data_IF_219388751796
#
_entry.id   IF_219388751796
#
_cell.length_a   1.000
_cell.length_b   1.000
_cell.length_c   1.000
_cell.angle_alpha   90.00
_cell.angle_beta   90.00
_cell.angle_gamma   90.00
#
_symmetry.space_group_name_H-M   'P 1'
#
loop_
_entity.id
_entity.type
_entity.pdbx_description
1 polymer ?
#
# COMPACT_ATOMS: atom_id res chain seq x y z
N UNK A 1 -10.14 25.00 -3.40
CA UNK A 1 -8.90 26.17 -2.75
C UNK A 1 -8.30 26.26 -1.78
N UNK A 2 -6.66 25.86 -1.67
CA UNK A 2 -5.96 25.93 -0.76
C UNK A 2 -5.65 27.03 0.59
N UNK A 3 -5.69 26.40 1.43
CA UNK A 3 -6.28 27.05 2.77
C UNK A 3 -5.31 28.60 2.67
N UNK A 4 -5.80 29.88 2.70
CA UNK A 4 -4.61 30.52 2.93
C UNK A 4 -3.25 29.96 4.21
N UNK A 5 -2.16 29.87 3.93
CA UNK A 5 -1.55 30.15 5.25
C UNK A 5 0.20 28.89 5.44
N UNK A 6 0.11 27.84 4.52
CA UNK A 6 1.15 27.04 4.95
C UNK A 6 1.56 27.31 3.66
N UNK A 7 3.02 27.81 4.37
CA UNK A 7 4.16 28.77 2.89
C UNK A 7 4.52 26.33 2.89
N UNK A 8 5.03 26.56 1.94
CA UNK A 8 5.34 24.84 1.55
C UNK A 8 7.14 24.94 2.22
N UNK A 9 7.79 25.27 2.51
CA UNK A 9 8.54 25.56 4.01
C UNK A 9 8.21 25.24 5.12
N UNK A 10 7.18 25.63 5.18
CA UNK A 10 6.57 25.89 6.87
C UNK A 10 6.23 23.81 6.83
N UNK A 11 5.66 23.80 6.09
CA UNK A 11 4.60 22.29 5.51
C UNK A 11 5.88 21.42 5.47
N UNK A 12 7.28 21.82 4.79
CA UNK A 12 8.15 20.36 4.85
C UNK A 12 8.72 20.45 5.75
N UNK A 13 8.78 21.39 6.92
CA UNK A 13 9.99 21.76 8.28
C UNK A 13 8.46 20.66 8.98
N UNK A 14 7.31 21.02 8.88
CA UNK A 14 6.46 20.16 10.00
C UNK A 14 6.52 18.81 9.56
N UNK A 15 6.50 18.64 8.16
CA UNK A 15 6.55 16.95 7.89
C UNK A 15 7.99 16.23 8.25
N UNK A 16 8.86 16.92 8.48
CA UNK A 16 10.40 16.34 8.81
C UNK A 16 10.29 16.03 10.09
N UNK A 17 9.76 16.96 10.84
CA UNK A 17 9.61 16.49 12.33
C UNK A 17 8.46 15.65 12.31
N UNK A 18 7.53 15.20 11.97
CA UNK A 18 6.54 14.47 12.16
C UNK A 18 7.37 13.04 11.71
N UNK A 19 8.01 13.03 10.64
CA UNK A 19 8.28 11.56 9.86
C UNK A 19 10.03 11.33 10.84
N UNK A 20 10.42 12.16 11.30
CA UNK A 20 11.42 12.03 12.37
C UNK A 20 11.24 11.55 13.67
N UNK A 21 10.23 12.31 13.94
CA UNK A 21 9.77 11.15 15.28
C UNK A 21 8.63 9.96 15.37
N UNK A 22 8.23 9.67 14.16
CA UNK A 22 7.69 8.34 13.39
C UNK A 22 8.62 7.47 13.38
N UNK A 23 9.94 7.87 13.09
CA UNK A 23 10.87 6.98 12.53
C UNK A 23 11.31 6.55 13.41
N UNK A 24 11.61 7.16 14.87
CA UNK A 24 11.93 6.75 16.28
C UNK A 24 10.82 6.30 17.00
N UNK A 25 9.58 5.93 16.66
CA UNK A 25 8.19 5.63 17.24
C UNK A 25 8.21 4.72 18.33
N UNK A 26 9.17 3.95 18.50
CA UNK A 26 9.31 2.89 19.40
C UNK A 26 9.78 3.50 20.68
N UNK A 27 10.40 4.65 20.29
CA UNK A 27 10.73 5.44 21.65
C UNK A 27 9.76 6.21 22.67
N UNK A 28 8.57 6.78 21.67
CA UNK A 28 7.92 7.31 22.11
C UNK A 28 6.84 6.72 22.57
N UNK A 29 5.55 7.83 23.30
CA UNK A 29 4.65 7.41 23.97
C UNK A 29 3.26 7.29 22.74
N UNK A 30 2.67 6.22 22.91
CA UNK A 30 1.80 5.42 22.30
C UNK A 30 0.60 6.12 21.85
N UNK A 31 0.25 7.66 22.64
CA UNK A 31 -0.80 8.53 21.73
C UNK A 31 -0.11 9.70 21.26
N UNK A 32 0.99 9.85 21.26
CA UNK A 32 1.58 10.61 20.40
C UNK A 32 1.99 9.67 18.84
N UNK A 33 3.01 8.99 18.78
CA UNK A 33 2.44 7.94 17.97
C UNK A 33 1.25 7.67 17.09
N UNK A 34 0.19 7.69 17.52
CA UNK A 34 -0.81 7.61 17.05
C UNK A 34 -1.43 8.52 16.28
N UNK A 35 -1.21 9.92 17.38
CA UNK A 35 -1.55 11.33 16.38
C UNK A 35 -0.60 11.72 15.59
N UNK A 36 0.53 11.68 15.61
CA UNK A 36 1.38 11.61 14.27
C UNK A 36 1.05 10.44 13.41
N UNK A 37 1.06 9.25 13.37
CA UNK A 37 0.29 8.71 12.43
C UNK A 37 -0.44 9.26 11.63
N UNK A 38 -1.78 9.82 12.16
CA UNK A 38 -3.24 10.31 12.04
C UNK A 38 -2.80 11.56 11.15
N UNK A 39 -1.59 12.19 11.47
CA UNK A 39 -1.68 13.82 10.89
C UNK A 39 -0.52 13.73 9.58
N UNK A 40 0.06 12.74 9.53
CA UNK A 40 1.80 12.88 8.18
C UNK A 40 0.90 12.40 6.75
N UNK A 41 -0.31 11.65 6.59
CA UNK A 41 -0.76 11.53 5.46
C UNK A 41 -1.44 12.91 4.97
N UNK A 42 -2.41 13.63 5.84
CA UNK A 42 -3.05 14.70 5.36
C UNK A 42 -1.91 15.84 5.40
N UNK A 43 -0.49 16.02 6.21
CA UNK A 43 0.17 17.38 6.16
C UNK A 43 1.20 17.10 4.86
N UNK A 44 1.35 16.06 4.64
CA UNK A 44 2.05 15.58 2.83
C UNK A 44 1.20 15.56 1.80
N UNK A 45 0.40 16.13 2.03
CA UNK A 45 -0.95 16.08 0.69
C UNK A 45 -1.03 17.32 0.77
N UNK A 46 -1.52 18.24 1.90
CA UNK A 46 -1.27 20.04 1.73
C UNK A 46 0.18 20.31 0.95
N UNK A 47 1.09 19.51 1.88
CA UNK A 47 3.00 19.99 0.87
C UNK A 47 2.63 19.95 -0.48
N UNK A 48 2.18 18.84 -0.87
CA UNK A 48 2.01 18.46 -2.53
C UNK A 48 0.88 19.16 -3.09
N UNK A 49 -0.01 19.65 -2.80
CA UNK A 49 -0.55 20.74 -3.29
C UNK A 49 -0.11 22.17 -3.07
N UNK A 50 0.30 22.32 -2.18
CA UNK A 50 0.92 23.89 -2.27
C UNK A 50 2.19 23.77 -2.97
N UNK A 51 2.90 23.16 -3.21
CA UNK A 51 3.90 23.00 -4.28
C UNK A 51 3.64 22.65 -5.55
N UNK A 52 2.11 22.68 -5.71
CA UNK A 52 1.55 22.26 -7.12
C UNK A 52 2.11 20.65 -7.92
N UNK A 53 2.89 19.58 -6.96
CA UNK A 53 3.14 18.46 -7.71
C UNK A 53 1.99 17.80 -7.50
N UNK A 54 1.19 17.79 -6.44
CA UNK A 54 0.14 16.72 -6.54
C UNK A 54 -0.76 16.35 -8.02
N UNK A 55 -1.19 17.32 -8.86
CA UNK A 55 -1.59 17.22 -10.20
C UNK A 55 -0.64 16.35 -11.40
N UNK A 56 0.49 16.64 -10.70
CA UNK A 56 1.56 15.95 -12.04
C UNK A 56 1.78 14.68 -11.65
N UNK A 57 1.37 13.92 -10.26
CA UNK A 57 1.34 12.18 -9.90
C UNK A 57 0.59 11.31 -10.78
N UNK A 58 1.63 10.62 -10.76
CA UNK A 58 0.79 9.61 -11.56
C UNK A 58 -0.61 8.85 -10.85
N UNK A 59 -1.89 8.25 -11.64
CA UNK A 59 -2.83 7.88 -10.42
C UNK A 59 -2.79 6.98 -9.95
N UNK A 60 -1.53 6.16 -9.82
CA UNK A 60 -1.14 5.06 -8.80
C UNK A 60 -0.24 5.98 -7.41
N UNK A 61 0.24 6.78 -7.71
CA UNK A 61 0.58 7.33 -6.54
C UNK A 61 -0.14 8.00 -5.88
N UNK A 62 -1.40 8.76 -6.73
CA UNK A 62 -2.10 9.74 -5.98
C UNK A 62 -3.09 8.86 -4.58
N UNK A 63 -3.18 7.53 -5.64
CA UNK A 63 -3.93 6.23 -4.91
C UNK A 63 -3.79 5.88 -3.45
N UNK A 64 -2.10 5.81 -3.72
CA UNK A 64 -1.25 5.41 -2.55
C UNK A 64 -1.09 6.59 -1.95
N UNK A 65 -0.89 7.70 -2.16
CA UNK A 65 -1.51 8.95 -0.57
C UNK A 65 -2.70 9.03 -0.50
N UNK A 66 -3.78 8.67 -0.76
CA UNK A 66 -4.70 8.18 0.08
C UNK A 66 -4.53 6.70 0.56
N UNK A 67 -4.42 5.93 0.67
CA UNK A 67 -4.19 4.53 1.46
C UNK A 67 -3.33 5.06 2.42
N UNK A 68 -2.29 6.35 2.19
CA UNK A 68 -1.33 6.81 3.53
C UNK A 68 -2.00 7.45 4.52
N UNK A 69 -3.32 8.35 4.42
CA UNK A 69 -3.79 8.71 5.02
C UNK A 69 -4.88 7.41 5.77
N UNK A 70 -5.74 6.94 5.03
CA UNK A 70 -6.49 6.22 5.47
C UNK A 70 -5.44 5.16 6.60
N UNK A 71 -4.60 4.94 6.42
CA UNK A 71 -3.63 3.92 6.89
C UNK A 71 -3.46 4.66 8.28
N UNK A 72 -3.20 5.95 8.49
CA UNK A 72 -3.06 6.93 9.18
C UNK A 72 -3.95 6.73 10.21
N UNK A 73 -5.31 6.82 9.53
CA UNK A 73 -6.19 7.22 10.47
C UNK A 73 -6.64 5.85 11.32
N UNK A 74 -6.45 5.06 10.49
CA UNK A 74 -6.39 3.57 11.11
C UNK A 74 -5.60 3.64 12.41
N UNK A 75 -4.44 3.95 12.35
CA UNK A 75 -3.68 3.62 13.08
C UNK A 75 -3.82 4.39 14.59
N UNK A 76 -4.26 6.09 13.78
CA UNK A 76 -5.15 6.77 15.28
C UNK A 76 -6.25 5.71 15.90
N UNK A 77 -6.73 5.31 15.24
CA UNK A 77 -8.10 5.16 15.97
C UNK A 77 -7.38 3.58 16.63
N UNK A 78 -7.18 2.66 16.58
CA UNK A 78 -7.25 1.00 16.42
C UNK A 78 -5.72 1.48 17.80
N UNK A 79 -4.73 2.05 17.75
CA UNK A 79 -3.92 2.04 18.72
C UNK A 79 -4.50 2.31 19.88
N UNK A 80 -5.34 3.10 20.63
CA UNK A 80 -5.62 2.99 22.02
C UNK A 80 -6.13 1.98 22.48
N UNK A 81 -6.58 0.91 21.86
CA UNK A 81 -6.59 -0.50 22.22
C UNK A 81 -5.68 -1.38 22.58
N UNK A 82 -5.55 -2.28 23.49
CA UNK A 82 -4.31 -3.35 23.63
C UNK A 82 -3.89 -3.89 23.12
N UNK A 83 -3.18 -3.71 21.50
CA UNK A 83 -2.61 -4.65 20.50
C UNK A 83 -1.13 -4.33 20.87
N UNK A 84 -0.69 -5.22 20.69
CA UNK A 84 0.74 -5.36 20.95
C UNK A 84 1.45 -4.09 19.75
N UNK A 85 2.86 -3.33 20.84
CA UNK A 85 3.57 -3.12 19.73
C UNK A 85 3.95 -4.09 18.44
N UNK A 86 4.47 -5.09 18.35
CA UNK A 86 4.91 -5.49 17.25
C UNK A 86 3.89 -5.87 15.93
N UNK A 87 3.10 -6.09 16.29
CA UNK A 87 1.75 -6.21 15.23
C UNK A 87 1.64 -4.63 14.43
N UNK A 88 1.65 -3.83 15.45
CA UNK A 88 1.83 -2.13 14.24
C UNK A 88 3.17 -1.38 13.83
N UNK A 89 4.28 -2.58 14.42
CA UNK A 89 5.61 -2.19 13.67
C UNK A 89 5.56 -2.07 12.21
N UNK A 90 5.05 -3.25 11.61
CA UNK A 90 5.28 -3.04 10.11
C UNK A 90 4.11 -2.25 9.01
N UNK A 91 3.23 -2.19 10.12
CA UNK A 91 2.18 -0.87 9.68
C UNK A 91 2.67 0.66 9.62
N UNK A 92 3.15 0.81 10.64
CA UNK A 92 3.75 2.57 11.01
C UNK A 92 5.30 2.59 9.96
N UNK A 93 5.90 1.38 10.20
CA UNK A 93 7.05 1.29 9.12
C UNK A 93 6.39 1.75 7.51
N UNK A 94 5.83 1.38 7.51
CA UNK A 94 5.06 1.37 6.02
C UNK A 94 4.61 2.80 5.44
N UNK A 95 3.84 2.87 6.41
CA UNK A 95 3.56 4.31 6.57
C UNK A 95 4.42 5.30 6.31
N UNK A 96 5.49 5.29 7.17
CA UNK A 96 6.93 6.33 7.30
C UNK A 96 7.26 5.85 6.03
N UNK A 97 7.70 5.07 5.77
CA UNK A 97 8.72 4.55 3.97
C UNK A 97 7.49 5.36 2.69
N UNK A 98 6.27 5.21 3.10
CA UNK A 98 5.60 5.62 1.89
C UNK A 98 5.33 7.24 1.68
N UNK A 99 5.13 8.13 3.44
CA UNK A 99 5.03 9.08 3.36
C UNK A 99 6.17 10.23 3.33
N UNK A 100 7.52 9.19 3.25
CA UNK A 100 8.55 9.63 3.12
C UNK A 100 9.40 9.46 1.76
N UNK A 101 8.72 8.90 0.54
CA UNK A 101 8.48 9.35 -0.76
C UNK A 101 8.03 10.30 -1.39
N UNK A 102 6.87 10.42 -1.14
CA UNK A 102 5.62 11.63 -1.15
C UNK A 102 6.88 13.19 -0.61
N UNK A 103 7.73 13.05 0.83
CA UNK A 103 8.27 13.56 0.77
C UNK A 103 9.76 14.38 0.13
N UNK A 104 10.03 13.32 0.05
CA UNK A 104 11.64 13.18 -0.76
C UNK A 104 10.65 14.22 -2.57
N UNK A 105 9.76 13.46 -3.03
CA UNK A 105 9.18 13.91 -4.38
C UNK A 105 8.59 15.55 -4.20
N UNK A 106 8.23 16.03 -2.82
CA UNK A 106 7.99 17.39 -2.48
C UNK A 106 9.51 18.34 -2.49
N UNK A 107 10.77 17.72 -2.19
CA UNK A 107 11.55 18.53 -1.18
C UNK A 107 13.30 17.20 -2.45
N UNK A 108 13.07 17.52 -3.39
CA UNK A 108 14.10 16.57 -3.96
C UNK A 108 15.73 16.55 -3.76
N UNK A 109 15.76 18.39 -3.68
CA UNK A 109 16.90 18.61 -2.84
C UNK A 109 17.33 18.11 -1.20
N UNK A 110 16.44 18.12 -0.89
CA UNK A 110 16.34 17.15 0.58
C UNK A 110 16.30 15.74 0.65
N UNK A 111 15.99 15.18 -0.16
CA UNK A 111 15.83 13.60 -0.57
C UNK A 111 16.38 12.76 0.76
N UNK A 112 17.96 12.74 0.64
CA UNK A 112 18.63 12.30 2.02
C UNK A 112 18.29 13.01 3.17
N UNK A 113 17.41 13.70 3.58
CA UNK A 113 16.90 13.53 4.57
C UNK A 113 15.48 13.54 5.59
N UNK A 114 14.95 12.65 4.31
CA UNK A 114 14.05 12.07 4.85
C UNK A 114 14.23 10.77 5.52
N UNK A 115 13.84 9.93 6.49
CA UNK A 115 13.71 8.76 7.02
C UNK A 115 13.83 7.49 5.94
N UNK A 116 14.69 6.71 5.54
CA UNK A 116 15.05 5.99 4.26
C UNK A 116 13.49 6.05 3.61
N UNK A 117 13.51 6.73 2.81
CA UNK A 117 12.61 6.60 1.72
C UNK A 117 12.60 4.98 0.85
N UNK A 118 11.65 4.13 1.04
CA UNK A 118 11.75 3.07 -0.05
C UNK A 118 12.46 3.12 -1.37
N UNK A 119 13.62 3.28 -1.38
CA UNK A 119 14.36 3.33 -3.16
C UNK A 119 13.75 2.41 -3.87
N UNK A 120 13.14 1.26 -3.64
CA UNK A 120 12.82 0.50 -4.30
C UNK A 120 10.70 0.44 -4.88
N UNK A 121 10.52 1.50 -4.13
CA UNK A 121 9.06 1.61 -3.97
C UNK A 121 8.31 2.24 -5.55
N UNK A 122 9.51 3.05 -6.26
CA UNK A 122 9.64 3.80 -7.55
C UNK A 122 9.44 2.33 -8.60
N UNK A 123 10.73 1.32 -8.18
CA UNK A 123 10.44 0.23 -9.42
C UNK A 123 9.21 -1.09 -9.17
N UNK A 124 8.92 -0.80 -7.68
CA UNK A 124 7.21 -2.15 -7.17
C UNK A 124 6.38 -1.68 -7.89
N UNK A 125 6.13 0.07 -7.89
CA UNK A 125 5.35 1.06 -8.69
C UNK A 125 5.43 0.65 -10.30
N UNK A 126 6.27 0.65 -10.54
CA UNK A 126 6.62 0.01 -12.30
C UNK A 126 5.84 -1.13 -12.11
N UNK A 127 7.03 -2.21 -11.84
CA UNK A 127 6.92 -3.23 -11.87
C UNK A 127 5.17 -3.92 -11.44
N UNK A 128 4.18 -3.13 -10.86
CA UNK A 128 2.98 -3.74 -10.47
C UNK A 128 2.29 -3.27 -11.74
N UNK A 129 2.65 -2.20 -12.20
CA UNK A 129 1.66 -1.71 -13.83
C UNK A 129 2.13 -2.65 -14.28
N UNK A 130 3.29 -3.66 -15.00
CA UNK A 130 3.60 -4.67 -15.66
C UNK A 130 2.62 -6.29 -15.17
N UNK A 131 3.15 -6.32 -13.99
CA UNK A 131 2.54 -7.60 -12.76
C UNK A 131 1.01 -7.41 -13.00
N UNK A 132 -0.17 -6.15 -12.93
CA UNK A 132 -1.16 -6.25 -13.67
C UNK A 132 -1.81 -6.28 -14.39
N UNK A 133 -1.05 -6.10 -15.83
CA UNK A 133 -1.09 -6.66 -17.19
C UNK A 133 -0.74 -7.59 -17.93
N UNK A 134 -0.19 -8.44 -17.02
CA UNK A 134 0.12 -9.54 -17.13
C UNK A 134 -1.02 -10.44 -16.41
N UNK A 135 -1.69 -10.35 -15.08
CA UNK A 135 -2.46 -10.92 -14.31
C UNK A 135 -3.55 -10.58 -15.18
N UNK A 136 -3.68 -9.50 -16.14
CA UNK A 136 -5.23 -9.41 -16.57
C UNK A 136 -5.57 -10.10 -17.60
N UNK A 137 -4.25 -11.07 -18.60
CA UNK A 137 -4.25 -11.37 -19.52
C UNK A 137 -4.74 -12.76 -18.97
N UNK A 138 -4.53 -13.29 -18.14
CA UNK A 138 -4.80 -14.96 -17.95
C UNK A 138 -6.44 -14.74 -18.21
N UNK A 139 -6.94 -16.17 -17.76
CA UNK A 139 -8.27 -16.95 -17.75
C UNK A 139 -8.54 -16.41 -16.32
N UNK A 140 -9.91 -16.15 -16.10
CA UNK A 140 -10.15 -15.68 -14.21
C UNK A 140 -9.95 -17.06 -13.67
N UNK A 141 -9.62 -18.08 -13.82
CA UNK A 141 -9.52 -19.70 -13.10
C UNK A 141 -8.34 -19.44 -12.89
N UNK A 142 -7.53 -19.12 -13.79
CA UNK A 142 -5.83 -18.98 -13.29
C UNK A 142 -5.28 -17.67 -12.27
N UNK A 143 -6.30 -16.28 -12.89
CA UNK A 143 -6.06 -15.25 -11.81
C UNK A 143 -6.17 -15.42 -10.59
N UNK A 144 -7.36 -16.43 -10.21
CA UNK A 144 -8.21 -17.49 -8.69
C UNK A 144 -6.77 -17.93 -8.34
N UNK A 145 -6.33 -18.82 -9.07
CA UNK A 145 -5.11 -19.47 -8.71
C UNK A 145 -3.50 -18.92 -8.01
N UNK A 146 -3.51 -18.12 -8.89
CA UNK A 146 -2.31 -17.15 -8.53
C UNK A 146 -2.39 -15.91 -7.68
N UNK A 147 -3.55 -15.52 -6.80
CA UNK A 147 -4.60 -14.75 -5.49
C UNK A 147 -4.01 -15.69 -4.58
N UNK A 148 -5.27 -16.94 -4.91
CA UNK A 148 -4.76 -18.17 -4.11
C UNK A 148 -3.61 -18.53 -3.21
N UNK A 149 -2.14 -18.91 -3.94
CA UNK A 149 -0.98 -18.89 -3.83
C UNK A 149 -0.40 -18.11 -2.81
N UNK A 150 -0.39 -16.77 -3.50
CA UNK A 150 0.39 -16.21 -2.53
C UNK A 150 -0.58 -15.14 -1.30
N UNK A 151 -1.82 -15.75 -1.10
CA UNK A 151 -2.60 -15.46 0.33
C UNK A 151 -1.98 -16.92 0.73
N UNK A 152 -2.14 -18.02 0.60
CA UNK A 152 -1.41 -18.89 1.24
C UNK A 152 0.12 -18.88 2.03
N UNK A 153 0.74 -18.41 0.59
CA UNK A 153 1.94 -17.99 1.57
C UNK A 153 2.36 -16.81 2.41
N UNK A 154 1.46 -15.94 2.35
CA UNK A 154 1.76 -14.62 3.04
C UNK A 154 0.73 -15.26 4.15
N UNK A 155 0.02 -16.23 4.46
CA UNK A 155 -0.52 -16.28 5.94
C UNK A 155 0.18 -17.22 6.38
N UNK A 156 1.16 -18.79 5.75
CA UNK A 156 1.59 -19.22 6.09
C UNK A 156 2.76 -18.51 6.91
N UNK A 157 2.95 -17.21 6.60
CA UNK A 157 4.60 -16.36 6.41
C UNK A 157 5.61 -17.39 6.06
N UNK A 158 5.57 -18.04 5.05
CA UNK A 158 6.33 -18.76 3.83
C UNK A 158 7.61 -17.89 3.68
N UNK A 159 9.07 -18.51 4.30
CA UNK A 159 10.30 -17.62 3.96
C UNK A 159 10.80 -17.79 2.96
N UNK A 160 9.72 -19.09 1.76
CA UNK A 160 10.79 -19.38 0.71
C UNK A 160 8.97 -19.61 -0.41
N UNK A 161 8.54 -18.23 0.13
CA UNK A 161 7.57 -18.30 -0.58
C UNK A 161 8.09 -17.23 -2.06
N UNK A 162 7.22 -17.86 -3.31
CA UNK A 162 7.33 -17.14 -4.48
C UNK A 162 6.86 -15.65 -4.55
N UNK A 163 7.50 -15.39 -5.50
CA UNK A 163 7.11 -13.40 -5.78
C UNK A 163 5.71 -13.38 -6.40
N UNK A 164 4.95 -12.44 -6.68
CA UNK A 164 3.90 -12.74 -7.75
C UNK A 164 4.49 -12.48 -9.51
N UNK A 165 5.80 -12.51 -9.25
CA UNK A 165 6.18 -12.42 -10.67
C UNK A 165 6.61 -13.87 -11.15
N UNK A 166 7.08 -14.79 -10.03
CA UNK A 166 7.48 -16.26 -10.86
C UNK A 166 6.16 -17.01 -10.53
N UNK A 167 4.88 -16.41 -9.80
CA UNK A 167 3.91 -17.61 -9.71
C UNK A 167 3.01 -16.69 -10.76
N UNK A 168 2.91 -15.30 -11.24
CA UNK A 168 2.12 -15.06 -12.41
C UNK A 168 2.86 -15.88 -13.81
N UNK A 169 4.53 -15.87 -13.78
CA UNK A 169 5.07 -16.50 -15.21
C UNK A 169 5.09 -17.71 -15.49
N UNK A 170 4.69 -18.77 -14.53
CA UNK A 170 4.46 -20.05 -14.26
C UNK A 170 2.96 -19.91 -14.66
N UNK A 171 2.12 -19.65 -13.69
CA UNK A 171 0.90 -19.55 -14.65
C UNK A 171 0.27 -19.30 -15.56
N UNK A 172 0.76 -17.96 -16.44
CA UNK A 172 1.60 -17.61 -18.02
C UNK A 172 1.43 -19.09 -18.80
N UNK A 173 2.73 -19.67 -18.72
CA UNK A 173 3.09 -20.40 -19.47
C UNK A 173 2.16 -21.49 -19.41
N UNK A 174 1.73 -22.01 -18.12
CA UNK A 174 0.97 -23.19 -18.34
C UNK A 174 -0.67 -22.75 -19.16
N UNK A 175 -1.32 -21.59 -18.31
CA UNK A 175 -2.94 -20.96 -19.46
C UNK A 175 -2.20 -21.37 -21.02
N UNK A 176 -1.19 -20.87 -21.41
CA UNK A 176 -0.55 -20.61 -23.09
C UNK A 176 -1.07 -22.73 -23.21
N UNK A 177 -0.48 -23.48 -22.64
CA UNK A 177 -0.26 -24.65 -22.78
C UNK A 177 -1.60 -25.55 -22.96
N UNK A 178 -2.75 -24.60 -22.35
CA UNK A 178 -4.08 -25.01 -22.28
C UNK A 178 -4.53 -25.72 -21.14
N UNK A 179 -3.54 -25.82 -19.93
CA UNK A 179 -3.61 -26.69 -18.40
C UNK A 179 -4.46 -25.91 -17.77
N UNK A 180 -5.29 -27.10 -17.12
CA UNK A 180 -6.21 -26.56 -16.00
C UNK A 180 -5.67 -25.81 -14.87
N UNK A 181 -5.88 -24.76 -14.10
CA UNK A 181 -5.11 -24.19 -12.64
C UNK A 181 -5.66 -25.31 -11.53
N UNK A 182 -4.38 -25.01 -10.87
CA UNK A 182 -4.66 -26.41 -9.82
C UNK A 182 -6.21 -25.78 -8.74
N UNK A 183 -6.67 -26.61 -8.40
CA UNK A 183 -7.63 -26.65 -7.63
C UNK A 183 -7.38 -26.05 -5.90
N UNK A 184 -8.56 -25.75 -5.14
CA UNK A 184 -8.22 -25.20 -4.02
C UNK A 184 -8.13 -26.58 -3.56
N UNK A 185 -7.08 -26.59 -2.20
CA UNK A 185 -6.52 -27.48 -1.17
C UNK A 185 -7.76 -27.77 -0.48
N UNK A 186 -8.40 -29.32 -0.49
CA UNK A 186 -9.39 -29.25 0.63
C UNK A 186 -9.39 -28.84 2.32
N UNK A 187 -8.32 -28.19 2.58
CA UNK A 187 -8.16 -27.98 3.46
C UNK A 187 -8.47 -26.38 4.13
N UNK A 188 -8.51 -25.82 2.98
CA UNK A 188 -8.78 -24.13 2.97
C UNK A 188 -9.92 -23.73 2.68
N UNK A 189 -10.98 -23.33 3.18
CA UNK A 189 -12.41 -23.18 3.18
C UNK A 189 -12.58 -21.78 2.58
N UNK A 190 -11.03 -20.88 2.68
CA UNK A 190 -11.08 -19.14 2.86
C UNK A 190 -10.45 -18.98 1.07
N UNK A 191 -9.90 -20.14 0.64
CA UNK A 191 -9.64 -20.45 -0.98
C UNK A 191 -10.61 -20.22 -1.88
N UNK A 192 -11.77 -20.81 -1.42
CA UNK A 192 -13.24 -20.69 -2.47
C UNK A 192 -13.40 -19.45 -2.64
N UNK A 193 -13.07 -17.72 -2.29
CA UNK A 193 -13.50 -16.87 -2.31
C UNK A 193 -12.58 -16.10 -3.68
N UNK A 194 -11.39 -17.56 -3.99
CA UNK A 194 -10.31 -16.26 -4.86
C UNK A 194 -11.39 -15.67 -5.82
N UNK A 195 -11.99 -16.68 -6.99
CA UNK A 195 -12.68 -15.80 -7.84
C UNK A 195 -13.63 -14.08 -7.58
N UNK A 196 -13.80 -14.43 -6.42
CA UNK A 196 -14.65 -13.27 -6.02
C UNK A 196 -13.35 -12.04 -5.53
N UNK A 197 -12.30 -12.62 -4.92
CA UNK A 197 -11.18 -11.81 -4.57
C UNK A 197 -10.61 -10.90 -5.96
N UNK A 198 -10.64 -11.58 -6.99
CA UNK A 198 -10.47 -11.45 -8.77
C UNK A 198 -11.03 -10.67 -8.98
N UNK A 199 -12.29 -10.64 -8.63
CA UNK A 199 -13.29 -9.72 -9.17
C UNK A 199 -13.16 -8.18 -7.99
N UNK A 200 -13.46 -8.27 -6.81
CA UNK A 200 -13.88 -7.58 -5.92
C UNK A 200 -12.02 -6.22 -6.05
N UNK A 201 -10.75 -6.87 -6.59
CA UNK A 201 -9.99 -6.77 -6.86
C UNK A 201 -9.83 -5.66 -8.39
N UNK A 202 -10.91 -6.13 -9.63
CA UNK A 202 -10.99 -5.75 -10.61
C UNK A 202 -11.68 -4.53 -10.67
N UNK A 203 -12.62 -4.20 -9.34
CA UNK A 203 -13.59 -2.99 -8.67
C UNK A 203 -12.98 -2.07 -8.24
N UNK A 204 -11.70 -2.35 -7.88
CA UNK A 204 -11.04 -1.14 -7.17
C UNK A 204 -10.94 -0.14 -8.57
N UNK A 205 -10.88 1.55 -8.40
CA UNK A 205 -10.58 2.54 -9.23
C UNK A 205 -9.01 2.07 -9.89
N UNK A 206 -8.91 2.35 -11.07
CA UNK A 206 -7.69 2.17 -11.67
C UNK A 206 -6.06 2.40 -11.13
N UNK A 207 -6.01 3.39 -10.40
CA UNK A 207 -5.15 3.70 -9.68
C UNK A 207 -5.18 3.03 -8.41
N UNK A 208 -5.57 2.64 -7.73
CA UNK A 208 -6.21 1.91 -6.60
C UNK A 208 -6.26 0.10 -6.94
N UNK A 209 -5.99 -0.64 -8.23
CA UNK A 209 -5.82 -1.62 -8.93
C UNK A 209 -4.19 -1.60 -8.49
N UNK A 210 -3.62 -1.13 -9.32
CA UNK A 210 -2.30 -0.38 -9.21
C UNK A 210 -1.54 -0.65 -7.96
N UNK A 211 -1.95 0.44 -7.08
CA UNK A 211 -1.14 0.37 -6.16
C UNK A 211 -1.21 -0.98 -5.07
N UNK A 212 -2.59 -1.94 -5.33
CA UNK A 212 -2.99 -3.07 -4.31
C UNK A 212 -1.74 -4.36 -5.37
N UNK A 213 -1.79 -3.94 -6.52
CA UNK A 213 -0.31 -4.68 -6.90
C UNK A 213 0.69 -4.36 -6.43
N UNK A 214 1.25 -3.26 -6.51
CA UNK A 214 2.49 -2.97 -5.84
C UNK A 214 2.35 -3.56 -3.90
N UNK A 215 1.81 -3.55 -3.21
CA UNK A 215 1.43 -3.91 -1.99
C UNK A 215 1.85 -5.74 -1.60
N UNK A 216 0.80 -6.28 -2.71
CA UNK A 216 0.77 -7.82 -3.47
C UNK A 216 2.24 -8.19 -3.63
N UNK A 217 3.06 -7.30 -4.30
CA UNK A 217 4.01 -7.55 -5.22
C UNK A 217 5.25 -7.31 -4.21
N UNK A 218 5.40 -6.49 -3.32
CA UNK A 218 5.94 -6.79 -1.81
C UNK A 218 5.64 -7.36 -0.73
N UNK A 219 4.94 -8.89 -1.05
CA UNK A 219 4.50 -9.72 -0.51
C UNK A 219 3.18 -9.24 0.70
N UNK A 220 2.49 -8.41 0.51
CA UNK A 220 1.33 -8.39 0.77
C UNK A 220 0.42 -9.57 0.76
N UNK A 221 -0.50 -9.71 1.57
CA UNK A 221 -1.71 -10.84 1.45
C UNK A 221 -2.71 -10.28 0.58
N UNK A 222 -3.35 -11.08 -0.65
CA UNK A 222 -4.29 -10.25 -1.30
C UNK A 222 -4.97 -9.35 -0.83
N UNK A 223 -5.97 -10.65 0.21
CA UNK A 223 -7.12 -10.81 0.93
C UNK A 223 -6.89 -9.49 1.83
N UNK A 224 -6.03 -9.27 2.47
CA UNK A 224 -5.84 -8.28 3.21
C UNK A 224 -5.88 -6.68 2.93
N UNK A 225 -4.92 -6.89 1.39
CA UNK A 225 -4.24 -5.68 0.59
C UNK A 225 -5.73 -4.97 -0.02
N UNK A 226 -6.38 -6.00 -0.27
CA UNK A 226 -7.96 -5.38 -1.15
C UNK A 226 -8.86 -5.17 0.11
N UNK A 227 -9.01 -5.92 0.73
CA UNK A 227 -9.87 -5.20 2.46
C UNK A 227 -9.44 -4.05 2.52
N UNK A 228 -8.38 -3.34 2.83
CA UNK A 228 -7.46 -2.42 3.32
C UNK A 228 -7.42 -1.16 2.11
N UNK A 229 -7.72 -1.84 0.89
CA UNK A 229 -7.92 -0.75 -0.20
C UNK A 229 -9.54 -0.25 -0.34
N UNK A 230 -10.10 -0.86 0.08
CA UNK A 230 -11.98 -0.35 0.30
C UNK A 230 -11.74 0.13 1.25
N UNK A 231 -11.41 0.19 2.52
CA UNK A 231 -11.21 0.88 3.55
C UNK A 231 -10.83 1.90 3.51
N UNK A 232 -9.47 2.41 3.01
CA UNK A 232 -9.10 3.06 1.83
C UNK A 232 -10.11 4.08 1.70
N UNK A 233 -10.63 3.71 0.37
CA UNK A 233 -11.30 3.86 -0.48
C UNK A 233 -12.51 4.59 0.57
N UNK A 234 -13.20 3.71 1.60
CA UNK A 234 -14.33 4.63 2.46
C UNK A 234 -13.72 5.78 3.07
N UNK A 235 -12.53 5.24 3.31
CA UNK A 235 -12.19 6.58 4.68
C UNK A 235 -11.46 7.62 4.14
N UNK A 236 -11.63 8.08 2.73
CA UNK A 236 -10.82 9.07 2.02
C UNK A 236 -12.26 9.66 1.17
N UNK A 237 -12.79 8.74 0.68
CA UNK A 237 -13.85 9.29 -0.24
C UNK A 237 -15.27 9.39 0.07
N UNK A 238 -15.64 9.23 1.35
CA UNK A 238 -16.96 9.44 2.26
C UNK A 238 -16.99 10.53 3.20
N UNK A 239 -15.57 10.99 3.04
CA UNK A 239 -15.77 12.49 4.37
C UNK A 239 -15.73 13.63 3.66
N UNK A 240 -17.16 14.10 3.70
CA UNK A 240 -17.71 15.49 3.15
C UNK A 240 -16.50 16.67 3.52
#
# INVERSE_FOLDING_TARGET
MPAPGNDTATGLDGLRRALDALACWWLRDRVVVARLAGDVGPLVWDVLKGSGVWETLPVHSRAALYWCVADGRAIRRAWPVDVSVEEYRPRVTALVMDVAYFAAVCDPEGAGRWPEADPERTRHALLAVELLRQFGKLPVAWRAAVLRELHRAARLRDPARRTLAEVLAEASAYAIKGEDPPGPEYADFRTVDAPELVQRIARLPRGWRGEAFRRIAAGGDPMAVEAAAREAIRAVCTTP
#
